data_IF_662342407177
#
_entry.id   IF_662342407177
#
_cell.length_a   1.000
_cell.length_b   1.000
_cell.length_c   1.000
_cell.angle_alpha   90.00
_cell.angle_beta   90.00
_cell.angle_gamma   90.00
#
_symmetry.space_group_name_H-M   'P 1'
#
loop_
_entity.id
_entity.type
_entity.pdbx_description
1 polymer ?
#
# COMPACT_ATOMS: atom_id res chain seq x y z
N UNK A 1 39.89 51.25 35.90
CA UNK A 1 41.05 50.92 34.55
C UNK A 1 40.05 49.27 34.85
N UNK A 2 38.81 49.51 33.95
CA UNK A 2 37.73 47.93 33.74
C UNK A 2 38.23 47.02 32.57
N UNK A 3 38.68 46.04 33.12
CA UNK A 3 39.43 44.82 31.94
C UNK A 3 38.22 43.67 32.24
N UNK A 4 37.33 43.57 31.15
CA UNK A 4 37.02 42.18 30.74
C UNK A 4 36.73 40.67 31.08
N UNK A 5 34.91 41.32 31.00
CA UNK A 5 34.03 40.03 31.31
C UNK A 5 33.13 39.86 30.02
N UNK A 6 33.51 40.40 28.86
CA UNK A 6 32.63 40.07 27.82
C UNK A 6 33.26 39.30 26.76
N UNK A 7 33.35 37.82 26.91
CA UNK A 7 33.82 36.97 26.00
C UNK A 7 33.35 35.32 26.55
N UNK A 8 32.30 34.96 27.48
CA UNK A 8 32.68 33.69 27.46
C UNK A 8 30.86 32.96 27.81
N UNK A 9 30.19 34.12 27.77
CA UNK A 9 28.50 33.97 27.98
C UNK A 9 28.03 34.36 26.54
N UNK A 10 28.47 34.82 26.14
CA UNK A 10 27.76 35.45 24.74
C UNK A 10 27.68 34.56 23.32
N UNK A 11 28.59 33.65 23.75
CA UNK A 11 29.45 32.62 22.38
C UNK A 11 28.50 31.32 22.95
N UNK A 12 27.90 31.11 23.97
CA UNK A 12 27.04 29.66 24.01
C UNK A 12 25.15 30.22 23.55
N UNK A 13 25.31 31.53 23.31
CA UNK A 13 23.47 31.71 22.97
C UNK A 13 24.07 32.17 21.75
N UNK A 14 25.08 32.23 21.05
CA UNK A 14 24.99 32.06 19.23
C UNK A 14 25.00 31.07 18.81
N UNK A 15 25.43 30.22 19.26
CA UNK A 15 25.27 28.72 18.41
C UNK A 15 24.08 27.71 18.52
N UNK A 16 22.95 28.12 19.40
CA UNK A 16 21.84 27.41 19.71
C UNK A 16 20.79 27.64 18.55
N UNK A 17 21.51 29.03 17.33
CA UNK A 17 20.47 29.72 16.43
C UNK A 17 20.94 29.55 15.22
N UNK A 18 22.01 28.42 14.71
CA UNK A 18 22.29 28.32 13.18
C UNK A 18 22.21 26.71 13.34
N UNK A 19 20.93 25.91 14.36
CA UNK A 19 20.82 24.58 14.20
C UNK A 19 19.17 24.34 13.87
N UNK A 20 18.65 25.32 13.52
CA UNK A 20 17.23 25.62 13.17
C UNK A 20 16.81 25.65 11.76
N UNK A 21 17.83 25.21 10.48
CA UNK A 21 17.77 25.42 8.66
C UNK A 21 18.50 24.29 8.38
N UNK A 22 17.50 23.12 8.49
CA UNK A 22 17.94 21.68 8.12
C UNK A 22 16.90 20.97 8.09
N UNK A 23 15.60 21.29 8.30
CA UNK A 23 14.22 20.72 7.89
C UNK A 23 13.43 21.31 6.49
N UNK A 24 14.32 21.37 5.74
CA UNK A 24 13.33 21.82 4.28
C UNK A 24 13.37 20.17 2.83
N UNK A 25 13.90 19.08 3.42
CA UNK A 25 14.27 18.22 2.58
C UNK A 25 13.18 16.92 2.64
N UNK A 26 11.81 17.17 3.82
CA UNK A 26 11.00 15.90 3.76
C UNK A 26 9.58 16.50 3.08
N UNK A 27 9.54 17.47 2.32
CA UNK A 27 8.50 17.84 1.33
C UNK A 27 7.96 17.40 0.09
N UNK A 28 9.36 15.91 -0.16
CA UNK A 28 8.86 15.36 -1.56
C UNK A 28 8.13 13.71 -1.27
N UNK A 29 7.89 13.27 0.03
CA UNK A 29 7.53 11.83 -0.13
C UNK A 29 5.79 11.98 0.44
N UNK A 30 5.52 12.55 1.58
CA UNK A 30 4.39 12.48 1.92
C UNK A 30 2.99 12.72 1.28
N UNK A 31 3.31 13.21 0.23
CA UNK A 31 1.83 13.92 -0.38
C UNK A 31 1.50 12.41 -1.26
N UNK A 32 2.53 11.51 -1.44
CA UNK A 32 1.58 9.98 -2.11
C UNK A 32 1.08 9.51 -1.18
N UNK A 33 1.13 9.27 0.12
CA UNK A 33 0.53 8.37 1.21
C UNK A 33 -0.95 8.82 1.26
N UNK A 34 -1.21 10.09 1.21
CA UNK A 34 -2.43 10.11 1.20
C UNK A 34 -3.97 9.70 0.53
N UNK A 35 -3.10 9.04 -0.87
CA UNK A 35 -4.24 8.62 -1.85
C UNK A 35 -3.73 7.34 -1.48
N UNK A 36 -2.79 6.71 -1.11
CA UNK A 36 -3.19 5.04 -1.37
C UNK A 36 -3.87 4.46 -0.42
N UNK A 37 -5.22 4.56 -0.85
CA UNK A 37 -6.15 3.07 -0.18
C UNK A 37 -6.21 2.26 -1.51
N UNK A 38 -4.91 1.27 -0.75
CA UNK A 38 -5.25 -0.35 -1.64
C UNK A 38 -5.95 -0.53 -0.89
N UNK A 39 -7.32 -1.09 -1.21
CA UNK A 39 -8.36 -1.68 -0.61
C UNK A 39 -7.86 -2.74 -0.20
N UNK A 40 -8.36 -3.47 1.23
CA UNK A 40 -8.39 -4.33 1.84
C UNK A 40 -9.11 -5.45 1.80
N UNK A 41 -8.56 -6.42 0.34
CA UNK A 41 -9.35 -7.55 -0.04
C UNK A 41 -9.01 -8.31 1.44
N UNK A 42 -10.21 -8.93 2.20
CA UNK A 42 -10.23 -9.94 2.16
C UNK A 42 -9.35 -11.40 2.23
N UNK A 43 -9.04 -11.88 2.65
CA UNK A 43 -7.91 -13.25 2.88
C UNK A 43 -8.64 -14.11 1.65
N UNK A 44 -9.77 -15.15 2.28
CA UNK A 44 -10.54 -15.63 1.45
C UNK A 44 -10.84 -15.22 0.15
N UNK A 45 -10.82 -13.99 -0.62
CA UNK A 45 -11.00 -13.12 -1.81
C UNK A 45 -9.83 -13.17 -2.76
N UNK A 46 -8.69 -13.57 -2.04
CA UNK A 46 -7.31 -13.54 -2.96
C UNK A 46 -7.72 -14.44 -4.19
N UNK A 47 -6.25 -14.30 -5.50
CA UNK A 47 -6.15 -14.91 -6.12
C UNK A 47 -5.39 -16.35 -5.19
N UNK A 48 -6.17 -17.56 -6.08
CA UNK A 48 -5.61 -18.84 -5.48
C UNK A 48 -5.77 -19.92 -6.63
N UNK A 49 -4.83 -20.73 -6.95
CA UNK A 49 -4.93 -21.92 -7.67
C UNK A 49 -5.68 -23.02 -6.83
N UNK A 50 -7.06 -23.29 -7.49
CA UNK A 50 -7.62 -24.91 -7.05
C UNK A 50 -8.12 -25.80 -8.07
N UNK A 51 -7.91 -26.85 -7.53
CA UNK A 51 -8.93 -27.82 -8.25
C UNK A 51 -9.68 -27.42 -8.74
N UNK A 52 -10.37 -27.38 -10.49
CA UNK A 52 -11.46 -27.72 -11.21
C UNK A 52 -11.62 -28.62 -11.71
N UNK A 53 -12.93 -29.35 -11.66
CA UNK A 53 -13.35 -30.41 -12.28
C UNK A 53 -14.32 -30.03 -13.60
N UNK A 54 -14.33 -29.14 -13.93
CA UNK A 54 -15.35 -28.58 -14.71
C UNK A 54 -14.67 -29.46 -16.35
N UNK A 55 -15.58 -28.93 -17.37
CA UNK A 55 -14.97 -29.73 -18.56
C UNK A 55 -14.53 -29.00 -19.43
N UNK A 56 -14.57 -27.28 -19.59
CA UNK A 56 -14.30 -26.41 -19.94
C UNK A 56 -13.00 -26.18 -20.29
N UNK A 57 -12.67 -25.81 -21.39
CA UNK A 57 -11.17 -25.48 -21.93
C UNK A 57 -10.29 -24.59 -21.07
N UNK A 58 -9.04 -24.98 -21.15
CA UNK A 58 -8.49 -23.84 -20.27
C UNK A 58 -7.87 -22.48 -21.16
N UNK A 59 -8.24 -21.39 -20.61
CA UNK A 59 -8.65 -20.18 -20.96
C UNK A 59 -9.77 -19.89 -20.57
N UNK A 60 -11.00 -20.38 -20.16
CA UNK A 60 -11.99 -20.30 -19.83
C UNK A 60 -12.22 -19.60 -19.16
N UNK A 61 -13.39 -18.62 -18.90
CA UNK A 61 -13.80 -17.83 -17.77
C UNK A 61 -15.04 -18.29 -17.22
N UNK A 62 -15.20 -19.06 -15.99
CA UNK A 62 -17.02 -19.40 -15.47
C UNK A 62 -16.92 -18.47 -14.12
N UNK A 63 -18.33 -18.24 -14.43
CA UNK A 63 -18.44 -17.25 -13.08
C UNK A 63 -19.35 -17.55 -12.59
N UNK A 64 -19.36 -18.08 -11.08
CA UNK A 64 -20.26 -18.49 -10.20
C UNK A 64 -20.81 -17.01 -8.87
N UNK A 65 -21.54 -16.95 -9.58
CA UNK A 65 -22.66 -15.82 -8.63
C UNK A 65 -23.29 -16.00 -7.12
N UNK A 66 -23.76 -17.51 -7.04
CA UNK A 66 -23.56 -17.57 -5.96
C UNK A 66 -22.67 -17.70 -4.87
N UNK A 67 -21.80 -18.09 -5.04
CA UNK A 67 -20.40 -18.65 -4.30
C UNK A 67 -19.40 -17.05 -4.15
N UNK A 68 -19.93 -16.63 -5.40
CA UNK A 68 -19.31 -14.75 -5.52
C UNK A 68 -17.87 -14.96 -6.06
N UNK A 69 -17.11 -16.24 -7.16
CA UNK A 69 -15.91 -16.18 -7.84
C UNK A 69 -16.31 -16.33 -8.97
N UNK A 70 -15.01 -16.15 -9.25
CA UNK A 70 -14.40 -15.96 -11.30
C UNK A 70 -13.49 -17.17 -11.21
N UNK A 71 -13.73 -18.23 -12.06
CA UNK A 71 -12.80 -19.39 -12.41
C UNK A 71 -12.10 -18.77 -13.60
N UNK A 72 -10.78 -18.86 -13.56
CA UNK A 72 -9.78 -18.60 -14.62
C UNK A 72 -9.35 -20.68 -15.10
N UNK A 73 -10.41 -20.92 -15.69
CA UNK A 73 -9.90 -21.86 -16.22
C UNK A 73 -8.08 -22.53 -16.80
N UNK A 74 -7.12 -23.16 -16.00
CA UNK A 74 -5.58 -23.21 -16.45
C UNK A 74 -6.29 -25.24 -16.88
N UNK A 75 -4.96 -25.56 -17.64
CA UNK A 75 -4.65 -26.87 -17.76
C UNK A 75 -4.14 -27.73 -16.35
N UNK A 76 -4.39 -29.30 -16.73
CA UNK A 76 -4.22 -29.74 -15.66
C UNK A 76 -5.38 -30.35 -14.70
N UNK A 77 -6.65 -29.76 -14.66
CA UNK A 77 -7.01 -30.06 -13.62
C UNK A 77 -7.71 -28.57 -12.37
N UNK A 78 -6.93 -27.65 -12.77
CA UNK A 78 -6.78 -26.71 -12.15
C UNK A 78 -7.64 -25.17 -12.59
N UNK A 79 -7.96 -24.32 -11.78
CA UNK A 79 -8.44 -23.02 -12.05
C UNK A 79 -7.54 -21.61 -11.08
N UNK A 80 -7.70 -20.74 -11.61
CA UNK A 80 -7.29 -19.51 -10.88
C UNK A 80 -8.53 -19.15 -10.10
N UNK A 81 -8.82 -18.82 -9.19
CA UNK A 81 -9.89 -18.52 -8.61
C UNK A 81 -9.34 -17.14 -7.54
N UNK A 82 -10.56 -16.27 -7.93
CA UNK A 82 -11.17 -14.90 -7.79
C UNK A 82 -12.37 -14.29 -7.43
N UNK A 83 -12.19 -13.68 -6.02
CA UNK A 83 -13.46 -13.11 -5.39
C UNK A 83 -14.06 -11.53 -6.62
N UNK A 84 -15.12 -12.04 -6.71
CA UNK A 84 -15.95 -10.89 -7.48
C UNK A 84 -17.01 -10.49 -6.79
N UNK A 85 -17.05 -8.88 -6.88
CA UNK A 85 -18.82 -8.48 -6.39
C UNK A 85 -19.70 -8.69 -7.53
N UNK A 86 -20.90 -8.76 -7.14
CA UNK A 86 -22.38 -8.99 -7.83
C UNK A 86 -23.26 -8.34 -7.25
N UNK A 87 -23.75 -7.51 -8.66
CA UNK A 87 -24.49 -6.02 -8.37
C UNK A 87 -26.06 -6.84 -8.17
N UNK A 88 -27.04 -5.99 -7.58
CA UNK A 88 -28.27 -6.69 -7.43
C UNK A 88 -29.08 -7.28 -8.83
N UNK A 89 -28.95 -6.81 -9.74
CA UNK A 89 -29.47 -7.84 -11.06
C UNK A 89 -28.89 -9.23 -11.23
N UNK A 90 -28.19 -9.49 -10.85
CA UNK A 90 -26.78 -10.91 -11.30
C UNK A 90 -26.91 -11.59 -9.95
#
# INVERSE_FOLDING_TARGET
>A
MEKKHVARRGLLLGSLALMVSGCASTTGWQVGSMFSSTPRISSRYRRRRVPYDGSEPPGTIVVNTYERYLYLVEGGGEALRYGVAVGEEG
#
